data_IF_140425530248
#
_entry.id   IF_140425530248
#
_cell.length_a   1.000
_cell.length_b   1.000
_cell.length_c   1.000
_cell.angle_alpha   90.00
_cell.angle_beta   90.00
_cell.angle_gamma   90.00
#
_symmetry.space_group_name_H-M   'P 1'
#
loop_
_entity.id
_entity.type
_entity.pdbx_description
1 polymer ?
#
# COMPACT_ATOMS: atom_id res chain seq x y z
N UNK A 1 -9.85 -0.67 -22.72
CA UNK A 1 -8.27 0.47 -22.72
C UNK A 1 -7.81 0.34 -21.05
N UNK A 2 -6.69 -0.75 -20.63
CA UNK A 2 -6.27 -0.89 -19.51
C UNK A 2 -5.85 0.20 -18.90
N UNK A 3 -6.44 0.70 -17.68
CA UNK A 3 -5.92 2.06 -17.02
C UNK A 3 -4.84 2.24 -16.17
N UNK A 4 -4.22 3.05 -15.89
CA UNK A 4 -2.86 2.92 -14.75
C UNK A 4 -2.79 2.18 -13.65
N UNK A 5 -4.22 1.91 -13.43
CA UNK A 5 -4.19 1.23 -12.04
C UNK A 5 -3.98 -0.57 -12.67
N UNK A 6 -4.65 -1.38 -13.58
CA UNK A 6 -4.86 -2.25 -14.57
C UNK A 6 -3.30 -2.52 -15.18
N UNK A 7 -2.76 -1.38 -15.11
CA UNK A 7 -1.13 -1.05 -15.70
C UNK A 7 -0.15 -2.15 -14.53
N UNK A 8 0.02 -1.67 -13.53
CA UNK A 8 0.61 -1.86 -12.45
C UNK A 8 0.07 -2.88 -11.57
N UNK A 9 -0.91 -3.45 -11.85
CA UNK A 9 -1.91 -4.22 -10.65
C UNK A 9 -0.72 -5.52 -10.08
N UNK A 10 0.06 -6.13 -11.07
CA UNK A 10 0.88 -6.90 -10.33
C UNK A 10 2.15 -6.62 -9.71
N UNK A 11 2.57 -5.22 -9.91
CA UNK A 11 3.46 -4.38 -9.61
C UNK A 11 3.56 -4.30 -8.03
N UNK A 12 4.21 -4.81 -7.02
CA UNK A 12 3.43 -4.57 -5.76
C UNK A 12 4.20 -3.07 -5.36
N UNK A 13 5.32 -2.63 -5.78
CA UNK A 13 5.85 -1.42 -5.37
C UNK A 13 5.26 0.03 -6.03
N UNK A 14 3.80 -0.33 -6.80
CA UNK A 14 3.06 0.76 -7.47
C UNK A 14 1.98 1.02 -6.56
N UNK A 15 1.65 1.80 -6.13
CA UNK A 15 0.45 2.30 -5.55
C UNK A 15 0.32 3.06 -5.85
N UNK A 16 -1.51 3.53 -6.56
CA UNK A 16 -1.88 4.10 -7.29
C UNK A 16 -3.52 4.62 -6.11
N UNK A 17 -3.33 5.94 -5.32
CA UNK A 17 -4.51 6.12 -4.31
C UNK A 17 -5.09 7.62 -5.37
N UNK A 18 -6.92 6.91 -6.02
CA UNK A 18 -7.06 8.61 -6.17
C UNK A 18 -7.80 8.80 -4.86
N UNK A 19 -7.67 10.62 -4.61
CA UNK A 19 -8.16 11.45 -3.42
C UNK A 19 -9.53 12.20 -4.02
N UNK A 20 -10.47 12.05 -3.44
CA UNK A 20 -11.65 12.76 -3.88
C UNK A 20 -11.64 13.97 -2.54
N UNK A 21 -11.65 14.96 -3.47
CA UNK A 21 -11.94 16.25 -2.87
C UNK A 21 -13.07 16.83 -2.78
N UNK A 22 -13.94 16.83 -3.41
CA UNK A 22 -15.60 17.40 -3.28
C UNK A 22 -16.46 16.38 -3.33
N UNK A 23 -16.59 15.64 -1.91
CA UNK A 23 -17.61 14.30 -1.85
C UNK A 23 -19.01 14.73 -2.13
N UNK A 24 -19.76 14.21 -2.74
CA UNK A 24 -20.89 14.44 -3.15
C UNK A 24 -21.30 15.46 -4.41
N UNK A 25 -20.35 15.80 -5.05
CA UNK A 25 -20.47 16.38 -6.44
C UNK A 25 -19.45 15.43 -7.27
N UNK A 26 -19.91 15.22 -8.58
CA UNK A 26 -21.26 14.92 -8.36
C UNK A 26 -22.19 13.69 -8.34
N UNK A 27 -20.97 12.73 -7.78
CA UNK A 27 -21.31 11.69 -6.81
C UNK A 27 -20.81 11.43 -5.50
N UNK A 28 -21.26 10.58 -4.89
CA UNK A 28 -20.78 9.91 -3.67
C UNK A 28 -19.64 9.21 -3.92
N UNK A 29 -19.01 9.16 -2.40
CA UNK A 29 -17.91 8.28 -2.54
C UNK A 29 -18.05 7.08 -2.97
N UNK A 30 -19.36 6.01 -2.93
CA UNK A 30 -19.78 4.99 -3.51
C UNK A 30 -19.92 4.84 -4.47
N UNK A 31 -21.03 5.78 -4.87
CA UNK A 31 -20.85 6.08 -6.44
C UNK A 31 -19.56 6.77 -7.51
N UNK A 32 -18.72 6.59 -6.82
CA UNK A 32 -17.54 7.39 -7.63
C UNK A 32 -16.54 5.55 -7.86
N UNK A 33 -17.04 4.75 -6.51
CA UNK A 33 -16.20 3.40 -6.78
C UNK A 33 -16.90 2.21 -7.68
N UNK A 34 -18.17 2.70 -7.82
CA UNK A 34 -19.29 1.55 -8.69
C UNK A 34 -18.96 2.11 -10.28
N UNK A 35 -18.24 3.61 -10.24
CA UNK A 35 -18.13 3.96 -11.72
C UNK A 35 -16.94 3.57 -12.34
N UNK A 36 -15.56 3.47 -11.22
CA UNK A 36 -14.07 3.36 -11.29
C UNK A 36 -14.96 1.54 -11.51
N UNK A 37 -15.56 0.88 -11.17
CA UNK A 37 -15.55 -0.74 -11.58
C UNK A 37 -15.98 -1.04 -12.71
N UNK A 38 -16.89 0.18 -12.91
CA UNK A 38 -18.11 0.04 -14.06
C UNK A 38 -17.05 -0.11 -15.67
N UNK A 39 -15.71 0.79 -15.30
CA UNK A 39 -14.88 0.55 -16.48
C UNK A 39 -13.62 -0.18 -16.39
N UNK A 40 -13.18 -0.42 -15.09
CA UNK A 40 -12.52 -1.10 -14.34
C UNK A 40 -12.76 -2.35 -13.61
N UNK A 41 -13.65 -3.54 -13.92
CA UNK A 41 -14.00 -4.46 -13.34
C UNK A 41 -13.32 -5.23 -12.24
N UNK A 42 -12.27 -5.45 -12.84
CA UNK A 42 -11.21 -6.43 -12.16
C UNK A 42 -10.28 -5.30 -10.82
N UNK A 43 -10.63 -4.27 -11.33
CA UNK A 43 -9.47 -3.32 -10.59
C UNK A 43 -10.11 -2.44 -9.38
N UNK A 44 -9.85 -2.52 -7.98
CA UNK A 44 -10.27 -2.14 -6.87
C UNK A 44 -9.67 -0.98 -6.87
N UNK A 45 -10.18 0.32 -7.04
CA UNK A 45 -9.61 1.62 -6.12
C UNK A 45 -9.17 1.80 -5.38
N UNK A 46 -7.44 2.23 -4.86
CA UNK A 46 -7.69 2.81 -3.71
C UNK A 46 -8.10 4.05 -3.61
N UNK A 47 -9.42 4.25 -2.99
CA UNK A 47 -10.09 5.61 -2.63
C UNK A 47 -9.63 6.24 -1.63
N UNK A 48 -9.34 7.98 -1.34
CA UNK A 48 -9.36 8.51 0.35
C UNK A 48 -10.35 9.71 -0.03
N UNK A 49 -10.54 10.06 1.05
CA UNK A 49 -11.06 11.49 0.81
C UNK A 49 -10.30 12.39 2.15
N UNK A 50 -10.29 13.45 1.80
CA UNK A 50 -9.96 14.97 2.74
C UNK A 50 -11.10 15.80 2.96
N UNK A 51 -12.04 15.51 2.73
CA UNK A 51 -13.58 16.35 2.48
C UNK A 51 -13.38 18.07 2.14
N UNK A 52 -13.81 18.31 3.27
CA UNK A 52 -13.60 20.06 3.03
C UNK A 52 -12.12 20.56 3.65
N UNK A 53 -11.39 19.54 4.24
CA UNK A 53 -9.93 20.01 4.31
C UNK A 53 -9.18 20.34 3.78
N UNK A 54 -9.27 19.75 2.49
CA UNK A 54 -8.37 20.19 1.04
C UNK A 54 -6.56 19.63 1.02
N UNK A 55 -6.67 19.32 2.53
CA UNK A 55 -5.09 18.75 2.77
C UNK A 55 -4.61 18.29 1.45
N UNK A 56 -4.82 17.31 0.90
CA UNK A 56 -3.93 16.87 -0.05
C UNK A 56 -3.78 17.45 -1.01
N UNK A 57 -4.91 18.15 -1.44
CA UNK A 57 -5.03 18.99 -2.47
C UNK A 57 -3.78 19.97 -2.63
N UNK A 58 -3.59 20.99 -1.63
CA UNK A 58 -3.38 21.90 -0.56
C UNK A 58 -1.50 21.63 -0.86
N UNK A 59 -1.47 20.22 -0.77
CA UNK A 59 0.26 20.00 -0.50
C UNK A 59 0.26 19.66 -2.48
N UNK A 60 -0.47 18.90 -2.92
CA UNK A 60 0.04 18.17 -4.67
C UNK A 60 -0.74 18.58 -5.56
N UNK A 61 -1.70 19.84 -5.46
CA UNK A 61 -1.76 20.51 -6.62
C UNK A 61 -1.12 21.76 -7.12
N UNK A 62 -1.10 21.85 -8.70
CA UNK A 62 0.02 22.13 -9.60
C UNK A 62 -0.79 23.73 -9.94
N UNK A 63 -1.87 24.15 -9.39
CA UNK A 63 -2.44 25.42 -9.71
C UNK A 63 -3.76 25.81 -9.65
N UNK A 64 -4.64 24.45 -9.33
CA UNK A 64 -6.38 24.79 -9.25
C UNK A 64 -6.67 23.77 -10.19
N UNK A 65 -6.37 23.19 -10.82
CA UNK A 65 -6.70 22.65 -12.47
C UNK A 65 -6.86 21.04 -11.85
N UNK A 66 -8.21 20.72 -12.08
CA UNK A 66 -8.82 19.13 -12.22
C UNK A 66 -8.32 18.63 -13.35
N UNK A 67 -7.79 16.66 -13.33
CA UNK A 67 -7.22 16.23 -12.02
C UNK A 67 -5.72 16.54 -11.21
N UNK A 68 -5.69 16.95 -10.84
CA UNK A 68 -3.97 16.45 -10.31
C UNK A 68 -3.23 15.52 -10.04
N UNK A 69 -2.13 14.96 -10.37
CA UNK A 69 -1.30 14.03 -10.28
C UNK A 69 -0.30 14.42 -9.32
N UNK A 70 -0.01 13.72 -8.28
CA UNK A 70 1.42 13.79 -7.64
C UNK A 70 1.58 12.44 -7.71
N UNK A 71 3.16 12.34 -8.00
CA UNK A 71 4.06 11.00 -8.00
C UNK A 71 4.87 11.23 -6.61
N UNK A 72 4.75 10.42 -6.04
CA UNK A 72 5.76 10.35 -4.78
C UNK A 72 6.62 9.10 -4.19
N UNK A 73 7.81 8.98 -4.60
CA UNK A 73 9.14 8.26 -4.70
C UNK A 73 8.90 7.07 -3.10
N UNK A 74 10.02 6.51 -3.13
CA UNK A 74 10.12 5.34 -2.27
C UNK A 74 11.00 6.02 -1.23
N UNK A 75 11.24 7.06 -1.35
CA UNK A 75 11.65 8.13 -0.15
C UNK A 75 10.53 8.61 0.35
N UNK A 76 9.47 8.89 -0.19
CA UNK A 76 8.35 9.85 0.35
C UNK A 76 8.58 11.28 -0.09
N UNK A 77 9.18 11.33 -0.98
CA UNK A 77 8.93 12.66 -1.66
C UNK A 77 8.86 13.01 -2.98
N UNK A 78 8.24 14.05 -3.31
CA UNK A 78 7.20 14.42 -4.11
C UNK A 78 8.28 14.52 -5.56
N UNK A 79 8.08 13.14 -6.60
CA UNK A 79 8.85 13.38 -7.36
C UNK A 79 8.70 14.39 -8.80
N UNK A 80 7.63 14.31 -8.48
CA UNK A 80 6.53 14.80 -9.92
C UNK A 80 5.20 15.67 -9.64
N UNK A 81 5.21 16.75 -10.05
CA UNK A 81 3.62 16.91 -10.20
C UNK A 81 3.14 17.39 -11.36
N UNK A 82 1.69 17.08 -11.75
CA UNK A 82 0.91 17.66 -12.86
C UNK A 82 -0.38 17.45 -12.92
N UNK A 83 -0.87 18.14 -14.06
CA UNK A 83 -1.95 18.29 -14.38
C UNK A 83 -2.93 17.24 -15.78
N UNK A 84 -3.73 16.32 -15.39
CA UNK A 84 -4.30 15.71 -16.49
C UNK A 84 -3.26 14.80 -17.07
N UNK A 85 -2.32 13.83 -16.05
CA UNK A 85 -1.62 13.00 -16.63
C UNK A 85 -1.89 12.18 -17.94
N UNK A 86 -1.38 12.14 -18.79
CA UNK A 86 -1.80 11.15 -20.15
C UNK A 86 -1.31 9.72 -19.51
N UNK A 87 -1.53 8.75 -19.80
CA UNK A 87 -1.55 7.42 -19.46
C UNK A 87 -0.24 6.83 -20.21
N UNK A 88 0.82 7.52 -21.19
CA UNK A 88 1.64 6.98 -21.73
C UNK A 88 3.13 8.41 -20.79
N UNK A 89 2.59 9.25 -20.51
CA UNK A 89 3.16 10.38 -19.36
C UNK A 89 3.68 9.64 -18.12
N UNK A 90 2.54 9.01 -17.61
CA UNK A 90 2.47 8.82 -16.38
C UNK A 90 3.22 7.65 -16.25
N UNK A 91 3.30 6.79 -17.13
CA UNK A 91 3.67 5.41 -17.03
C UNK A 91 5.35 5.40 -17.83
N UNK A 92 5.91 6.45 -18.07
CA UNK A 92 7.04 7.11 -18.13
C UNK A 92 7.53 7.06 -17.05
N UNK A 93 6.91 8.41 -16.24
CA UNK A 93 7.36 8.69 -14.70
C UNK A 93 7.32 7.61 -13.64
N UNK A 94 6.13 7.04 -13.95
CA UNK A 94 6.69 5.72 -12.82
C UNK A 94 7.97 4.51 -13.17
N UNK A 95 7.94 4.53 -14.29
CA UNK A 95 9.07 3.49 -14.74
C UNK A 95 10.14 4.44 -14.34
N UNK A 96 10.70 5.45 -14.44
CA UNK A 96 11.54 6.02 -14.09
C UNK A 96 11.98 6.33 -13.00
N UNK A 97 10.68 6.83 -11.73
CA UNK A 97 10.61 6.07 -10.42
C UNK A 97 11.26 4.71 -9.57
N UNK A 98 10.79 3.49 -10.48
CA UNK A 98 11.26 2.46 -10.23
C UNK A 98 12.58 2.07 -11.05
N UNK A 99 13.28 2.51 -11.94
CA UNK A 99 14.37 2.88 -12.13
C UNK A 99 15.74 2.99 -11.41
N UNK A 100 15.23 4.77 -10.38
CA UNK A 100 15.81 5.45 -9.28
C UNK A 100 15.78 4.44 -8.17
N UNK A 101 14.85 3.84 -8.40
CA UNK A 101 14.62 3.15 -6.75
C UNK A 101 15.31 1.80 -7.09
N UNK A 102 15.58 1.23 -8.02
CA UNK A 102 16.76 0.39 -8.56
C UNK A 102 16.63 -1.19 -7.21
N UNK A 103 17.65 -1.68 -6.81
CA UNK A 103 17.26 -3.12 -6.18
C UNK A 103 16.17 -3.10 -4.73
N UNK A 104 15.91 -1.35 -4.37
CA UNK A 104 14.74 -1.67 -3.26
C UNK A 104 13.61 -1.39 -3.74
N UNK A 105 13.67 -1.51 -5.01
CA UNK A 105 12.14 -1.70 -5.84
C UNK A 105 11.83 -3.11 -6.54
N UNK A 106 13.26 -3.37 -6.65
CA UNK A 106 12.99 -5.00 -7.00
C UNK A 106 13.35 -6.04 -6.16
N UNK A 107 12.93 -5.53 -4.83
CA UNK A 107 13.22 -6.50 -3.55
C UNK A 107 11.46 -6.78 -3.10
N UNK A 108 10.92 -8.30 -3.00
CA UNK A 108 10.16 -8.44 -2.25
C UNK A 108 10.40 -8.11 -0.69
N UNK A 109 9.53 -7.55 -0.20
CA UNK A 109 9.75 -7.71 1.51
C UNK A 109 9.69 -9.08 2.11
N UNK A 110 10.04 -9.61 3.08
CA UNK A 110 10.03 -10.78 3.41
C UNK A 110 8.74 -10.72 4.05
N UNK A 111 7.71 -12.17 3.72
CA UNK A 111 6.76 -12.40 4.36
C UNK A 111 6.86 -12.54 5.57
N UNK A 112 6.06 -12.28 6.16
CA UNK A 112 5.85 -12.98 7.89
C UNK A 112 4.85 -14.34 7.77
N UNK A 113 5.49 -15.28 7.94
CA UNK A 113 4.67 -16.41 7.89
C UNK A 113 4.91 -17.50 9.58
N UNK A 114 3.95 -18.00 10.36
CA UNK A 114 4.39 -18.70 11.29
C UNK A 114 3.06 -20.27 10.90
N UNK A 115 3.46 -21.10 12.48
CA UNK A 115 2.76 -22.17 12.41
C UNK A 115 2.63 -21.79 14.24
N UNK A 116 1.99 -22.88 14.68
CA UNK A 116 1.86 -23.35 16.19
C UNK A 116 1.54 -24.19 16.56
N UNK A 117 1.87 -24.88 17.67
CA UNK A 117 1.56 -25.82 18.78
C UNK A 117 0.95 -25.78 19.66
N UNK A 118 -0.21 -26.43 20.30
CA UNK A 118 -0.69 -26.26 21.45
C UNK A 118 -0.86 -27.31 22.17
N UNK A 119 -0.16 -26.63 23.60
CA UNK A 119 -0.34 -27.75 24.75
C UNK A 119 -1.41 -27.33 25.89
N UNK A 120 -2.11 -27.71 26.41
CA UNK A 120 -3.27 -26.47 26.98
C UNK A 120 -3.45 -25.52 26.91
N UNK A 121 -3.42 -24.69 27.64
CA UNK A 121 -3.27 -23.08 27.34
C UNK A 121 -1.71 -22.62 26.99
N UNK A 122 -1.04 -23.31 26.53
CA UNK A 122 0.34 -22.76 26.30
C UNK A 122 0.49 -23.17 24.63
N UNK A 123 1.08 -22.19 24.04
CA UNK A 123 1.15 -22.01 22.53
C UNK A 123 2.67 -21.81 22.32
N UNK A 124 3.11 -22.53 21.63
CA UNK A 124 4.71 -22.85 20.68
C UNK A 124 4.51 -21.74 19.76
N UNK A 125 5.01 -20.95 19.25
CA UNK A 125 4.94 -19.93 17.83
C UNK A 125 6.20 -20.80 17.16
N UNK A 126 6.05 -21.03 15.78
CA UNK A 126 6.96 -21.20 14.97
C UNK A 126 7.16 -20.29 13.66
N UNK A 127 8.08 -19.75 13.80
CA UNK A 127 8.33 -18.66 12.73
C UNK A 127 9.00 -19.47 11.28
N UNK A 128 7.83 -18.96 10.19
CA UNK A 128 8.68 -19.79 9.19
C UNK A 128 8.17 -18.59 7.94
N UNK A 129 8.96 -17.56 8.32
CA UNK A 129 8.88 -16.29 7.64
C UNK A 129 10.18 -16.38 6.37
N UNK A 130 9.85 -15.93 5.53
CA UNK A 130 10.35 -16.26 4.27
C UNK A 130 11.47 -14.89 3.62
N UNK A 131 12.58 -14.84 3.20
CA UNK A 131 12.77 -14.17 2.54
C UNK A 131 12.45 -13.79 1.24
N UNK A 132 12.00 -13.28 0.20
CA UNK A 132 12.02 -13.71 -1.08
C UNK A 132 13.04 -13.19 -1.97
N UNK A 133 13.71 -12.30 -1.52
CA UNK A 133 14.96 -11.72 -2.25
C UNK A 133 16.12 -11.68 -1.68
N UNK A 134 16.94 -12.26 -2.45
CA UNK A 134 18.81 -11.85 -2.06
C UNK A 134 19.43 -10.57 -1.47
N UNK A 135 19.12 -10.38 -0.54
CA UNK A 135 20.31 -9.15 0.19
C UNK A 135 19.32 -8.57 1.24
N UNK A 136 17.94 -9.15 1.78
CA UNK A 136 17.32 -9.39 2.81
C UNK A 136 17.77 -9.89 3.98
N UNK A 137 17.49 -9.51 5.10
CA UNK A 137 17.45 -10.21 5.88
C UNK A 137 16.65 -10.10 7.22
N UNK A 138 16.19 -10.99 8.04
CA UNK A 138 15.49 -10.74 8.85
C UNK A 138 15.98 -10.39 10.31
N UNK A 139 15.69 -9.07 10.73
CA UNK A 139 16.84 -8.68 11.76
C UNK A 139 16.13 -8.49 13.27
N UNK A 140 14.60 -8.77 13.40
CA UNK A 140 13.84 -8.60 14.35
C UNK A 140 12.46 -9.66 14.33
N UNK A 141 12.24 -9.53 15.44
CA UNK A 141 10.33 -10.24 15.75
C UNK A 141 9.53 -9.51 16.38
N UNK A 142 7.98 -9.69 15.90
CA UNK A 142 7.64 -8.85 16.96
C UNK A 142 6.16 -9.67 16.52
N UNK A 143 5.80 -10.40 18.04
CA UNK A 143 4.70 -10.95 18.68
C UNK A 143 3.40 -10.32 19.18
N UNK A 144 2.28 -9.97 18.43
CA UNK A 144 1.20 -10.35 19.68
C UNK A 144 -0.21 -11.06 19.88
N UNK A 145 0.09 -11.19 20.92
CA UNK A 145 -0.49 -12.52 21.39
C UNK A 145 -2.26 -12.20 21.88
N UNK A 146 -2.47 -11.15 20.96
CA UNK A 146 -4.14 -10.44 21.08
C UNK A 146 -4.63 -10.22 22.54
N UNK A 147 -3.86 -10.63 23.36
CA UNK A 147 -3.89 -10.50 25.09
C UNK A 147 -3.47 -9.64 25.81
N UNK A 148 -2.72 -8.53 25.15
CA UNK A 148 -1.94 -7.71 25.88
C UNK A 148 -0.42 -7.83 26.01
N UNK A 149 -0.55 -9.28 25.74
CA UNK A 149 0.97 -9.47 25.69
C UNK A 149 2.12 -9.78 24.46
N UNK A 150 3.31 -9.34 24.26
CA UNK A 150 4.10 -9.21 23.32
C UNK A 150 5.21 -9.96 23.23
N UNK A 151 6.04 -10.53 22.10
CA UNK A 151 7.17 -11.03 22.26
C UNK A 151 7.97 -10.71 21.06
N UNK A 152 9.64 -10.72 21.27
CA UNK A 152 10.72 -10.46 20.47
C UNK A 152 11.48 -11.34 20.31
N UNK A 153 11.24 -12.68 20.71
CA UNK A 153 11.88 -13.57 20.04
C UNK A 153 10.98 -14.30 19.10
N UNK A 154 12.06 -15.29 18.49
CA UNK A 154 11.70 -15.69 16.86
C UNK A 154 10.85 -16.90 17.00
N UNK A 155 10.84 -17.88 17.86
CA UNK A 155 9.87 -18.61 18.50
C UNK A 155 9.57 -19.05 20.02
N UNK A 156 8.38 -17.85 20.33
CA UNK A 156 8.37 -17.39 21.90
C UNK A 156 7.40 -18.66 22.33
N UNK A 157 7.32 -18.80 23.01
CA UNK A 157 6.03 -19.68 23.84
C UNK A 157 5.65 -18.93 25.08
N UNK A 158 4.23 -18.89 24.99
CA UNK A 158 2.88 -17.82 25.17
C UNK A 158 2.11 -19.25 25.77
N UNK A 159 1.84 -18.49 27.40
CA UNK A 159 0.23 -19.12 28.31
C UNK A 159 -0.40 -18.26 28.41
N UNK A 160 -1.67 -18.64 27.88
CA UNK A 160 -2.85 -18.03 27.73
C UNK A 160 -3.33 -17.68 29.51
N UNK A 161 -4.04 -17.56 29.85
CA UNK A 161 -5.26 -17.06 31.14
C UNK A 161 -6.24 -17.64 30.85
N UNK A 162 -6.61 -18.48 31.51
CA UNK A 162 -8.47 -19.13 31.52
C UNK A 162 -9.07 -17.29 31.78
N UNK A 163 -10.15 -16.88 31.13
CA UNK A 163 -11.32 -16.29 31.20
C UNK A 163 -11.69 -17.13 32.46
#
# INVERSE_FOLDING_TARGET
>A
MVGIEGYYEDNPNVKIITNLDDIGQPYSCEQWGDRHQFYNPDVYPLMTNDGNQDVLWSWLNTGGAFPSTAYIDHTMTVFFKGNNAQFGAATATIDSMLDECGDLCTLSPPAALFDFEIDGNTVTFLDFSEIASEGWIIESWAWDFGDGNTSSEQYPVHTYENE
#
